data_IF_029224055596
#
_entry.id   IF_029224055596
#
_cell.length_a   1.000
_cell.length_b   1.000
_cell.length_c   1.000
_cell.angle_alpha   90.00
_cell.angle_beta   90.00
_cell.angle_gamma   90.00
#
_symmetry.space_group_name_H-M   'P 1'
#
loop_
_entity.id
_entity.type
_entity.pdbx_description
1 polymer ?
#
# COMPACT_ATOMS: atom_id res chain seq x y z
N UNK A 1 10.11 17.16 -19.80
CA UNK A 1 9.04 16.13 -19.14
C UNK A 1 8.40 16.81 -17.90
N UNK A 2 7.28 16.81 -18.23
CA UNK A 2 6.46 17.13 -16.71
C UNK A 2 6.49 16.26 -15.83
N UNK A 3 7.08 16.50 -14.66
CA UNK A 3 6.94 15.78 -13.01
C UNK A 3 5.44 15.47 -13.04
N UNK A 4 4.82 14.40 -13.39
CA UNK A 4 3.60 13.90 -12.95
C UNK A 4 3.07 14.40 -11.34
N UNK A 5 3.03 14.74 -11.11
CA UNK A 5 2.41 15.32 -9.70
C UNK A 5 1.77 13.75 -9.02
N UNK A 6 2.40 12.69 -8.77
CA UNK A 6 1.83 12.16 -7.88
C UNK A 6 1.67 12.61 -6.68
N UNK A 7 0.22 12.19 -5.99
CA UNK A 7 -0.25 12.41 -4.68
C UNK A 7 -0.86 11.41 -4.57
N UNK A 8 -0.78 10.83 -2.64
CA UNK A 8 -0.73 9.37 -2.54
C UNK A 8 -1.73 9.95 -0.87
N UNK A 9 -3.00 9.10 -0.94
CA UNK A 9 -3.57 9.14 0.47
C UNK A 9 -2.82 7.74 1.64
N UNK A 10 -2.25 7.82 2.15
CA UNK A 10 -1.84 7.18 3.38
C UNK A 10 -2.95 6.68 4.49
N UNK A 11 -3.15 5.33 4.43
CA UNK A 11 -3.89 4.67 5.51
C UNK A 11 -2.62 3.40 6.24
N UNK A 12 -3.00 3.91 7.62
CA UNK A 12 -2.67 3.01 8.59
C UNK A 12 -3.46 1.28 9.19
N UNK A 13 -2.52 0.58 8.90
CA UNK A 13 -3.06 -0.48 8.75
C UNK A 13 -2.29 -1.38 10.25
N UNK A 14 -2.43 -1.99 11.37
CA UNK A 14 -1.67 -2.72 12.08
C UNK A 14 -2.48 -4.49 12.33
N UNK A 15 -1.36 -5.40 12.45
CA UNK A 15 -1.65 -7.14 12.13
C UNK A 15 -1.33 -7.75 12.81
N UNK A 16 -1.22 -8.69 13.69
CA UNK A 16 0.02 -9.08 14.48
C UNK A 16 1.21 -8.76 15.15
N UNK A 17 1.19 -7.95 15.36
CA UNK A 17 1.89 -7.28 15.86
C UNK A 17 3.25 -6.25 14.87
N UNK A 18 2.91 -6.15 13.75
CA UNK A 18 3.35 -5.37 12.19
C UNK A 18 2.53 -4.33 12.32
N UNK A 19 3.71 -3.31 11.67
CA UNK A 19 2.33 -1.89 11.57
C UNK A 19 2.64 -1.45 9.95
N UNK A 20 1.59 -1.43 9.05
CA UNK A 20 1.63 -1.15 7.68
C UNK A 20 1.11 0.03 7.40
N UNK A 21 2.17 1.02 6.10
CA UNK A 21 1.66 2.55 5.52
C UNK A 21 0.77 1.32 4.30
N UNK A 22 0.13 1.83 4.23
CA UNK A 22 -0.39 2.15 2.39
C UNK A 22 -0.74 3.10 1.80
N UNK A 23 -0.03 3.05 0.64
CA UNK A 23 -0.14 4.33 0.24
C UNK A 23 -1.11 4.16 -1.28
N UNK A 24 -1.95 4.60 -1.38
CA UNK A 24 -3.05 4.73 -2.56
C UNK A 24 -2.36 5.58 -3.70
N UNK A 25 -2.08 5.22 -4.85
CA UNK A 25 -1.29 6.38 -5.35
C UNK A 25 -1.82 6.95 -6.89
N UNK A 26 -1.75 8.09 -7.00
CA UNK A 26 -2.89 8.66 -7.99
C UNK A 26 -1.87 9.61 -9.02
N UNK A 27 -2.18 9.06 -10.04
CA UNK A 27 -1.27 10.78 -11.21
C UNK A 27 -2.58 11.65 -11.38
N UNK A 28 -1.84 13.13 -11.11
CA UNK A 28 -3.04 13.98 -11.26
C UNK A 28 -3.97 14.25 -12.65
N UNK A 29 -3.64 13.53 -13.54
CA UNK A 29 -3.90 13.30 -15.18
C UNK A 29 -5.47 12.37 -14.93
N UNK A 30 -5.64 11.74 -14.20
CA UNK A 30 -6.58 10.32 -14.15
C UNK A 30 -7.34 10.41 -12.73
N UNK A 31 -8.86 10.06 -12.85
CA UNK A 31 -9.41 9.89 -12.00
C UNK A 31 -9.89 8.90 -11.06
N UNK A 32 -9.15 8.14 -11.01
CA UNK A 32 -9.00 6.40 -10.38
C UNK A 32 -7.51 6.73 -9.68
N UNK A 33 -7.32 5.51 -8.90
CA UNK A 33 -5.50 5.49 -8.51
C UNK A 33 -4.67 4.62 -8.93
N UNK A 34 -4.06 4.43 -9.63
CA UNK A 34 -3.00 4.19 -10.69
C UNK A 34 -2.08 3.40 -10.21
N UNK A 35 -1.83 3.46 -8.38
CA UNK A 35 -0.90 1.72 -8.01
C UNK A 35 -1.30 1.87 -6.13
N UNK A 36 -0.43 1.53 -5.59
CA UNK A 36 -0.53 1.07 -4.53
C UNK A 36 1.10 0.65 -4.00
N UNK A 37 1.49 1.25 -2.89
CA UNK A 37 2.61 0.97 -2.08
C UNK A 37 2.30 0.79 -0.69
N UNK A 38 2.60 -0.72 -0.43
CA UNK A 38 2.49 -1.05 1.16
C UNK A 38 3.63 -1.46 1.58
N UNK A 39 4.02 -0.16 3.01
CA UNK A 39 5.36 -0.68 3.78
C UNK A 39 4.76 -1.55 5.20
N UNK A 40 5.53 -2.56 5.26
CA UNK A 40 5.22 -3.28 6.35
C UNK A 40 6.10 -4.07 6.89
N UNK A 41 6.27 -3.78 8.46
CA UNK A 41 7.16 -4.25 9.31
C UNK A 41 6.87 -4.39 10.74
N UNK A 42 8.12 -5.06 11.77
CA UNK A 42 7.55 -4.78 13.04
C UNK A 42 8.00 -3.98 13.52
N UNK A 43 7.84 -2.80 14.44
CA UNK A 43 8.06 -1.47 15.15
C UNK A 43 9.98 -2.08 15.84
N UNK A 44 10.50 -1.45 15.02
CA UNK A 44 11.90 -1.28 15.19
C UNK A 44 13.25 -2.33 14.12
N UNK A 45 11.93 -2.82 13.00
CA UNK A 45 12.58 -3.41 11.99
C UNK A 45 12.57 -2.57 10.89
N UNK A 46 13.49 -3.41 10.17
CA UNK A 46 13.24 -2.54 8.61
C UNK A 46 12.06 -3.62 7.87
N UNK A 47 10.82 -2.17 7.56
CA UNK A 47 9.71 -2.40 6.50
C UNK A 47 10.08 -2.80 5.51
N UNK A 48 9.75 -4.10 5.09
CA UNK A 48 9.14 -4.53 3.86
C UNK A 48 8.45 -3.86 3.05
N UNK A 49 8.63 -3.29 1.34
CA UNK A 49 7.60 -2.78 0.88
C UNK A 49 7.40 -3.11 -0.32
N UNK A 50 6.01 -3.46 -0.49
CA UNK A 50 5.17 -4.40 -1.77
C UNK A 50 4.67 -3.47 -2.38
N UNK A 51 5.11 -3.36 -3.71
CA UNK A 51 4.27 -2.27 -5.02
C UNK A 51 3.37 -3.08 -6.07
N UNK A 52 1.99 -2.31 -6.31
CA UNK A 52 1.19 -2.89 -6.89
C UNK A 52 1.01 -1.44 -7.86
N UNK A 53 1.56 -1.43 -9.58
CA UNK A 53 1.38 -0.52 -10.17
C UNK A 53 0.31 -1.05 -11.55
N UNK A 54 -0.83 -1.03 -11.11
CA UNK A 54 -2.10 -0.98 -11.52
C UNK A 54 -3.30 -0.37 -11.25
N UNK A 55 -4.23 0.07 -12.22
CA UNK A 55 -5.73 1.08 -11.85
C UNK A 55 -6.03 0.36 -11.00
N UNK A 56 -6.99 0.97 -9.84
CA UNK A 56 -8.09 0.53 -8.88
C UNK A 56 -8.78 1.05 -9.51
N UNK A 57 -10.41 0.24 -9.22
CA UNK A 57 -11.84 1.13 -9.76
C UNK A 57 -12.31 2.06 -8.63
N UNK A 58 -11.40 1.97 -7.37
CA UNK A 58 -11.35 3.16 -5.70
C UNK A 58 -10.63 3.13 -4.92
N UNK A 59 -10.33 3.95 -4.64
CA UNK A 59 -8.91 4.15 -3.21
C UNK A 59 -9.94 2.76 -2.54
N UNK A 60 -11.27 2.64 -1.97
CA UNK A 60 -11.21 1.62 -1.26
C UNK A 60 -11.26 0.19 -1.64
N UNK A 61 -10.88 -0.41 -2.92
CA UNK A 61 -10.32 -1.53 -3.32
C UNK A 61 -8.73 -1.71 -2.98
N UNK A 62 -8.28 -0.28 -3.65
CA UNK A 62 -6.69 -0.36 -3.02
C UNK A 62 -6.19 -0.65 -1.57
N UNK A 63 -7.02 0.12 -0.37
CA UNK A 63 -7.30 -0.50 0.77
C UNK A 63 -7.18 -1.63 0.75
N UNK A 64 -8.11 -2.10 0.54
CA UNK A 64 -8.90 -3.61 0.90
C UNK A 64 -7.74 -4.75 0.22
N UNK A 65 -6.77 -4.88 -0.77
CA UNK A 65 -5.97 -5.18 -1.46
C UNK A 65 -4.54 -5.25 -0.52
N UNK A 66 -4.28 -3.59 -0.34
CA UNK A 66 -2.70 -3.57 0.80
C UNK A 66 -3.48 -4.48 1.96
N UNK A 67 -4.44 -4.43 2.78
CA UNK A 67 -4.40 -5.21 3.64
C UNK A 67 -4.53 -6.57 3.71
N UNK A 68 -4.56 -7.10 2.53
CA UNK A 68 -5.03 -8.74 2.20
C UNK A 68 -3.19 -9.20 2.28
N UNK A 69 -2.48 -8.38 0.98
CA UNK A 69 -1.06 -7.99 1.47
C UNK A 69 -0.22 -8.34 2.27
N UNK A 70 -0.67 -7.51 3.26
CA UNK A 70 -0.55 -7.42 5.00
C UNK A 70 -0.25 -8.44 5.85
N UNK A 71 -1.85 -8.89 5.29
CA UNK A 71 -2.12 -10.24 6.45
C UNK A 71 -1.28 -11.35 5.81
N UNK A 72 -1.05 -11.60 4.21
CA UNK A 72 -0.45 -12.64 3.81
C UNK A 72 1.50 -12.72 4.14
N UNK A 73 1.36 -11.60 4.08
CA UNK A 73 3.25 -11.26 4.23
C UNK A 73 3.32 -11.56 5.84
N UNK A 74 2.60 -11.22 6.53
CA UNK A 74 2.33 -11.37 7.91
C UNK A 74 2.56 -13.03 8.48
N UNK A 75 1.93 -13.90 8.27
CA UNK A 75 1.73 -15.27 7.49
C UNK A 75 2.86 -15.69 7.26
N UNK A 76 2.84 -15.40 6.25
CA UNK A 76 4.46 -16.38 5.64
C UNK A 76 5.48 -16.05 6.40
N UNK A 77 5.66 -15.26 7.13
CA UNK A 77 6.93 -14.79 8.43
C UNK A 77 6.67 -15.57 9.56
N UNK A 78 4.98 -16.26 10.15
CA UNK A 78 5.08 -16.72 11.02
C UNK A 78 4.56 -18.32 10.91
N UNK A 79 4.96 -18.81 9.39
CA UNK A 79 4.29 -20.32 9.13
C UNK A 79 5.71 -20.60 8.79
#
# INVERSE_FOLDING_TARGET
MSLQSISHNLYEHTYLGYQASIYVLWEASLDFPTGMLVEVGRPGTTARTMRVNRPFSSPFEAVIEGKVMVEQYVQSQNG
#
